data_IF_795297869412
#
_entry.id   IF_795297869412
#
_cell.length_a   1.000
_cell.length_b   1.000
_cell.length_c   1.000
_cell.angle_alpha   90.00
_cell.angle_beta   90.00
_cell.angle_gamma   90.00
#
_symmetry.space_group_name_H-M   'P 1'
#
loop_
_entity.id
_entity.type
_entity.pdbx_description
1 polymer ?
2 water ?
#
# COMPACT_ATOMS: atom_id res chain seq x y z
N UNK A 1 7.24 -2.36 17.91
CA UNK A 1 6.58 -1.02 17.92
C UNK A 1 5.44 -0.97 16.89
N UNK A 2 4.61 0.06 16.98
CA UNK A 2 3.47 0.25 16.08
C UNK A 2 3.85 0.87 14.74
N UNK A 3 3.75 0.08 13.67
CA UNK A 3 3.95 0.59 12.33
C UNK A 3 2.60 0.76 11.63
N UNK A 4 2.40 1.91 10.98
CA UNK A 4 1.19 2.17 10.21
C UNK A 4 1.31 1.61 8.80
N UNK A 5 0.61 0.51 8.54
CA UNK A 5 0.67 -0.13 7.22
C UNK A 5 -0.67 -0.03 6.49
N UNK A 6 -0.65 0.35 5.21
CA UNK A 6 -1.87 0.45 4.42
C UNK A 6 -2.51 -0.92 4.16
N UNK A 7 -3.81 -0.95 3.95
CA UNK A 7 -4.47 -2.21 3.64
C UNK A 7 -4.17 -2.70 2.23
N UNK A 8 -4.25 -4.02 2.03
CA UNK A 8 -4.33 -4.57 0.67
C UNK A 8 -5.57 -3.95 0.02
N UNK A 9 -5.58 -3.83 -1.30
CA UNK A 9 -6.74 -3.26 -1.99
C UNK A 9 -7.30 -4.21 -3.03
N UNK A 10 -6.65 -5.34 -3.21
CA UNK A 10 -7.13 -6.34 -4.15
C UNK A 10 -7.49 -7.61 -3.39
N UNK A 11 -8.60 -8.24 -3.75
CA UNK A 11 -9.06 -9.43 -3.05
C UNK A 11 -9.50 -10.48 -4.03
N UNK A 12 -9.29 -11.73 -3.65
CA UNK A 12 -9.70 -12.86 -4.48
C UNK A 12 -11.08 -13.33 -4.03
N UNK A 13 -12.00 -13.47 -4.99
CA UNK A 13 -13.35 -13.93 -4.72
C UNK A 13 -13.34 -15.28 -3.98
N UNK A 14 -14.16 -15.38 -2.95
CA UNK A 14 -14.29 -16.64 -2.23
C UNK A 14 -13.39 -16.77 -1.02
N UNK A 15 -12.36 -15.92 -0.93
CA UNK A 15 -11.50 -15.92 0.24
C UNK A 15 -11.88 -14.81 1.22
N UNK A 16 -11.41 -14.92 2.48
CA UNK A 16 -11.53 -13.81 3.41
C UNK A 16 -10.59 -12.68 3.03
N UNK A 17 -10.96 -11.46 3.36
CA UNK A 17 -10.15 -10.28 3.05
C UNK A 17 -9.93 -9.49 4.34
N UNK A 18 -8.69 -9.09 4.58
CA UNK A 18 -8.40 -8.25 5.73
C UNK A 18 -8.42 -6.80 5.30
N UNK A 19 -9.35 -6.04 5.86
CA UNK A 19 -9.32 -4.60 5.67
C UNK A 19 -8.47 -4.01 6.78
N UNK A 20 -7.20 -3.80 6.48
CA UNK A 20 -6.27 -3.33 7.50
C UNK A 20 -6.51 -1.86 7.82
N UNK A 21 -6.56 -1.51 9.10
CA UNK A 21 -6.59 -0.10 9.49
C UNK A 21 -5.76 0.08 10.76
N UNK A 22 -4.67 0.83 10.66
CA UNK A 22 -3.79 1.03 11.77
C UNK A 22 -3.62 2.52 12.06
N UNK A 23 -3.87 2.89 13.31
CA UNK A 23 -3.70 4.26 13.73
C UNK A 23 -2.76 4.22 14.92
N UNK A 24 -1.49 4.50 14.68
CA UNK A 24 -0.51 4.47 15.74
C UNK A 24 -0.69 5.69 16.59
N UNK A 25 -0.63 5.49 17.88
CA UNK A 25 -1.21 6.45 18.75
C UNK A 25 -0.21 7.25 19.55
N UNK A 26 -0.69 8.36 20.09
CA UNK A 26 0.11 9.33 20.82
C UNK A 26 0.09 9.09 22.33
N UNK A 27 1.21 8.59 22.85
CA UNK A 27 1.42 8.34 24.29
C UNK A 27 0.55 9.18 25.23
N UNK A 32 -7.30 7.43 27.32
CA UNK A 32 -7.54 7.48 25.88
C UNK A 32 -8.81 6.74 25.44
N UNK A 33 -9.84 7.48 25.06
CA UNK A 33 -11.11 6.89 24.62
C UNK A 33 -11.18 6.78 23.11
N UNK A 34 -11.55 5.60 22.64
CA UNK A 34 -11.53 5.29 21.22
C UNK A 34 -12.91 5.04 20.63
N UNK A 35 -13.14 5.58 19.45
CA UNK A 35 -14.30 5.22 18.66
C UNK A 35 -13.78 4.78 17.30
N UNK A 36 -14.35 3.71 16.77
CA UNK A 36 -14.00 3.24 15.44
C UNK A 36 -15.28 3.05 14.65
N UNK A 37 -15.36 3.67 13.49
CA UNK A 37 -16.49 3.44 12.60
C UNK A 37 -15.98 2.97 11.26
N UNK A 38 -16.54 1.87 10.77
CA UNK A 38 -16.24 1.41 9.43
C UNK A 38 -17.43 1.66 8.53
N UNK A 39 -17.15 2.22 7.36
CA UNK A 39 -18.21 2.52 6.41
C UNK A 39 -17.96 1.78 5.11
N UNK A 40 -19.02 1.52 4.35
CA UNK A 40 -18.87 0.97 3.02
C UNK A 40 -19.72 1.75 2.04
N UNK A 41 -19.21 1.89 0.82
CA UNK A 41 -19.93 2.57 -0.22
C UNK A 41 -19.81 1.78 -1.49
N UNK A 42 -20.94 1.36 -2.04
CA UNK A 42 -20.95 0.70 -3.33
C UNK A 42 -20.84 1.74 -4.45
N UNK A 43 -20.26 1.33 -5.57
CA UNK A 43 -20.15 2.18 -6.75
C UNK A 43 -21.49 2.84 -7.08
N UNK A 44 -21.48 4.17 -7.03
CA UNK A 44 -22.65 4.97 -7.34
C UNK A 44 -23.67 4.96 -6.22
N UNK A 45 -23.20 4.76 -4.99
CA UNK A 45 -24.08 4.73 -3.82
C UNK A 45 -23.63 5.62 -2.69
N UNK A 46 -24.20 5.39 -1.50
CA UNK A 46 -23.91 6.19 -0.31
C UNK A 46 -23.20 5.37 0.75
N UNK A 47 -22.29 5.99 1.50
CA UNK A 47 -21.69 5.34 2.68
C UNK A 47 -22.76 4.87 3.64
N UNK A 48 -22.65 3.64 4.12
CA UNK A 48 -23.39 3.28 5.31
C UNK A 48 -22.46 2.58 6.28
N UNK A 49 -22.75 2.71 7.57
CA UNK A 49 -21.96 2.11 8.64
C UNK A 49 -22.04 0.59 8.58
N UNK A 50 -20.93 -0.11 8.84
CA UNK A 50 -20.95 -1.59 8.81
C UNK A 50 -20.35 -2.22 10.05
N UNK A 51 -19.48 -1.47 10.74
CA UNK A 51 -18.86 -1.91 11.96
C UNK A 51 -18.65 -0.70 12.87
N UNK A 52 -18.86 -0.87 14.17
CA UNK A 52 -18.65 0.23 15.10
C UNK A 52 -18.02 -0.22 16.41
N UNK A 53 -16.98 0.47 16.87
CA UNK A 53 -16.62 0.35 18.28
C UNK A 53 -16.94 1.65 19.01
N UNK A 54 -17.91 1.59 19.91
CA UNK A 54 -18.35 2.75 20.67
C UNK A 54 -18.83 2.27 22.04
N UNK A 55 -17.94 2.32 23.04
CA UNK A 55 -18.19 1.65 24.31
C UNK A 55 -18.54 0.19 24.05
N UNK A 56 -17.60 -0.54 23.46
CA UNK A 56 -17.84 -1.91 23.02
C UNK A 56 -18.05 -2.05 21.52
N UNK A 57 -17.91 -3.29 21.04
CA UNK A 57 -18.21 -3.64 19.66
C UNK A 57 -19.70 -3.83 19.47
N UNK A 58 -20.31 -2.95 18.69
CA UNK A 58 -21.75 -2.95 18.53
C UNK A 58 -22.16 -3.81 17.36
N UNK A 59 -23.35 -4.38 17.47
CA UNK A 59 -23.95 -5.02 16.32
C UNK A 59 -24.56 -3.96 15.43
N UNK A 60 -24.11 -3.98 14.19
CA UNK A 60 -24.53 -3.00 13.23
C UNK A 60 -25.32 -3.76 12.20
N UNK A 61 -26.53 -3.30 11.93
CA UNK A 61 -27.32 -3.91 10.88
C UNK A 61 -26.88 -3.42 9.53
N UNK A 62 -26.55 -4.36 8.65
CA UNK A 62 -26.05 -4.05 7.32
C UNK A 62 -26.05 -5.39 6.61
N UNK A 63 -25.93 -5.36 5.26
CA UNK A 63 -25.77 -6.55 4.41
C UNK A 63 -24.49 -7.29 4.76
N UNK A 64 -23.67 -6.62 5.55
CA UNK A 64 -22.41 -7.14 5.97
C UNK A 64 -22.54 -7.90 7.28
N UNK A 65 -23.60 -7.61 8.03
CA UNK A 65 -23.86 -8.30 9.29
C UNK A 65 -23.91 -9.79 9.00
N UNK A 66 -23.12 -10.56 9.76
CA UNK A 66 -22.92 -11.97 9.47
C UNK A 66 -21.52 -12.30 8.97
N UNK A 67 -20.95 -11.48 8.08
CA UNK A 67 -19.66 -11.81 7.50
C UNK A 67 -18.51 -10.94 7.95
N UNK A 68 -18.67 -10.21 9.04
CA UNK A 68 -17.58 -9.38 9.52
C UNK A 68 -16.90 -10.02 10.71
N UNK A 69 -15.61 -9.76 10.86
CA UNK A 69 -14.84 -10.38 11.93
C UNK A 69 -13.84 -9.37 12.41
N UNK A 70 -13.77 -9.16 13.71
CA UNK A 70 -12.80 -8.22 14.27
C UNK A 70 -11.40 -8.81 14.25
N UNK A 71 -10.41 -7.97 13.96
CA UNK A 71 -9.09 -8.46 13.68
C UNK A 71 -8.08 -7.43 14.12
N UNK A 72 -8.42 -6.71 15.17
CA UNK A 72 -7.57 -5.62 15.64
C UNK A 72 -6.87 -5.95 16.94
N UNK A 73 -6.24 -4.95 17.53
CA UNK A 73 -5.47 -5.14 18.75
C UNK A 73 -6.31 -4.75 19.98
N UNK A 74 -5.86 -5.16 21.16
CA UNK A 74 -6.60 -4.79 22.38
C UNK A 74 -6.33 -3.34 22.72
N UNK A 75 -5.14 -2.87 22.36
CA UNK A 75 -4.78 -1.48 22.57
C UNK A 75 -5.49 -0.55 21.58
N UNK A 76 -6.22 -1.12 20.62
CA UNK A 76 -7.01 -0.37 19.63
C UNK A 76 -6.22 0.55 18.69
N UNK A 77 -4.94 0.26 18.51
CA UNK A 77 -4.15 0.93 17.51
C UNK A 77 -4.33 0.23 16.18
N UNK A 78 -4.50 -1.09 16.24
CA UNK A 78 -4.89 -1.86 15.07
C UNK A 78 -6.39 -2.10 15.17
N UNK A 79 -7.14 -1.59 14.20
CA UNK A 79 -8.61 -1.71 14.21
C UNK A 79 -9.12 -2.39 12.94
N UNK A 80 -8.28 -3.25 12.38
CA UNK A 80 -8.63 -3.98 11.17
C UNK A 80 -9.82 -4.89 11.38
N UNK A 81 -10.57 -5.10 10.30
CA UNK A 81 -11.64 -6.09 10.26
C UNK A 81 -11.46 -7.03 9.10
N UNK A 82 -12.14 -8.16 9.12
CA UNK A 82 -12.06 -9.13 8.03
C UNK A 82 -13.44 -9.32 7.44
N UNK A 83 -13.54 -9.27 6.14
CA UNK A 83 -14.79 -9.65 5.50
C UNK A 83 -14.64 -11.08 5.03
N UNK A 84 -15.51 -11.96 5.54
CA UNK A 84 -15.42 -13.37 5.22
C UNK A 84 -16.12 -13.63 3.89
N UNK A 85 -15.58 -14.56 3.13
CA UNK A 85 -16.30 -15.13 2.00
C UNK A 85 -16.66 -14.06 1.00
N UNK A 86 -15.61 -13.51 0.40
CA UNK A 86 -15.73 -12.31 -0.40
C UNK A 86 -16.35 -12.57 -1.78
N UNK A 87 -17.27 -11.69 -2.16
CA UNK A 87 -17.89 -11.72 -3.49
C UNK A 87 -17.55 -10.50 -4.32
N UNK A 88 -17.66 -10.67 -5.64
CA UNK A 88 -17.50 -9.57 -6.58
C UNK A 88 -18.29 -8.35 -6.15
N UNK A 89 -19.41 -8.56 -5.46
CA UNK A 89 -20.23 -7.44 -5.01
C UNK A 89 -19.69 -6.61 -3.84
N UNK A 90 -18.72 -7.14 -3.11
CA UNK A 90 -18.09 -6.41 -2.02
C UNK A 90 -17.10 -5.34 -2.49
N UNK A 91 -16.83 -5.27 -3.79
CA UNK A 91 -16.07 -4.17 -4.36
C UNK A 91 -16.75 -2.85 -4.02
N UNK A 92 -15.93 -1.82 -3.80
CA UNK A 92 -16.40 -0.52 -3.35
C UNK A 92 -15.35 0.15 -2.50
N UNK A 93 -15.71 1.23 -1.83
CA UNK A 93 -14.79 2.00 -1.01
C UNK A 93 -15.11 1.82 0.47
N UNK A 94 -14.16 1.31 1.25
CA UNK A 94 -14.33 1.12 2.67
C UNK A 94 -13.61 2.24 3.42
N UNK A 95 -14.28 2.83 4.40
CA UNK A 95 -13.70 3.94 5.12
C UNK A 95 -13.51 3.53 6.56
N UNK A 96 -12.33 3.76 7.09
CA UNK A 96 -12.08 3.49 8.50
C UNK A 96 -11.84 4.81 9.25
N UNK A 97 -12.77 5.18 10.15
CA UNK A 97 -12.65 6.36 11.03
C UNK A 97 -12.25 6.00 12.49
N UNK A 98 -11.11 6.52 12.94
CA UNK A 98 -10.69 6.27 14.31
C UNK A 98 -10.58 7.59 15.02
N UNK A 99 -11.34 7.77 16.09
CA UNK A 99 -11.17 8.98 16.87
C UNK A 99 -10.74 8.70 18.31
N UNK A 100 -10.02 9.65 18.89
CA UNK A 100 -9.41 9.43 20.17
C UNK A 100 -9.59 10.64 21.07
N UNK A 101 -10.12 10.42 22.26
CA UNK A 101 -10.25 11.50 23.23
C UNK A 101 -9.35 11.32 24.43
N UNK A 102 -9.01 12.45 25.06
CA UNK A 102 -8.11 12.53 26.23
C UNK A 102 -6.89 11.61 26.18
N UNK A 110 -7.48 15.82 21.45
CA UNK A 110 -8.39 15.12 20.55
C UNK A 110 -7.73 14.70 19.24
N UNK A 111 -8.09 13.52 18.73
CA UNK A 111 -7.65 13.13 17.39
C UNK A 111 -8.73 12.45 16.54
N UNK A 112 -8.49 12.39 15.24
CA UNK A 112 -9.37 11.71 14.33
C UNK A 112 -8.59 11.48 13.06
N UNK A 113 -8.65 10.26 12.56
CA UNK A 113 -7.86 9.86 11.44
C UNK A 113 -8.76 9.08 10.49
N UNK A 114 -8.55 9.23 9.20
CA UNK A 114 -9.37 8.50 8.22
C UNK A 114 -8.53 7.69 7.26
N UNK A 115 -9.00 6.51 6.92
CA UNK A 115 -8.32 5.65 5.97
C UNK A 115 -9.29 5.17 4.93
N UNK A 116 -8.89 5.26 3.68
CA UNK A 116 -9.76 4.84 2.60
C UNK A 116 -9.22 3.62 1.88
N UNK A 117 -10.10 2.64 1.69
CA UNK A 117 -9.72 1.42 1.00
C UNK A 117 -10.61 1.18 -0.20
N UNK A 118 -10.08 1.49 -1.39
CA UNK A 118 -10.75 1.26 -2.67
C UNK A 118 -10.67 -0.23 -3.00
N UNK A 119 -11.58 -1.02 -2.44
CA UNK A 119 -11.49 -2.46 -2.55
C UNK A 119 -11.95 -2.98 -3.91
N UNK A 120 -11.12 -3.79 -4.54
CA UNK A 120 -11.48 -4.40 -5.81
C UNK A 120 -11.31 -5.93 -5.79
N UNK A 121 -12.38 -6.64 -6.16
CA UNK A 121 -12.41 -8.10 -6.06
C UNK A 121 -12.24 -8.79 -7.40
N UNK A 122 -11.37 -9.81 -7.43
CA UNK A 122 -11.06 -10.53 -8.66
C UNK A 122 -11.50 -11.98 -8.58
N UNK A 123 -11.63 -12.60 -9.77
CA UNK A 123 -11.86 -14.03 -9.97
C UNK A 123 -10.64 -14.94 -9.74
N UNK A 124 -10.92 -16.22 -9.46
CA UNK A 124 -9.93 -17.35 -9.48
C UNK A 124 -9.32 -17.71 -8.11
N UNK B 1 11.32 -8.72 13.68
CA UNK B 1 10.07 -9.52 13.58
C UNK B 1 9.60 -9.57 12.12
N UNK B 2 8.33 -9.89 11.91
CA UNK B 2 7.78 -10.02 10.57
C UNK B 2 6.52 -9.20 10.37
N UNK B 3 6.60 -8.19 9.52
CA UNK B 3 5.47 -7.36 9.28
C UNK B 3 4.99 -7.58 7.86
N UNK B 4 3.69 -7.73 7.68
CA UNK B 4 3.16 -7.88 6.33
C UNK B 4 2.87 -6.53 5.73
N UNK B 5 3.48 -6.25 4.59
CA UNK B 5 3.40 -4.94 4.02
C UNK B 5 3.11 -5.16 2.56
N UNK B 6 2.12 -4.43 2.02
CA UNK B 6 1.76 -4.61 0.63
C UNK B 6 2.87 -4.09 -0.30
N UNK B 7 2.88 -4.57 -1.53
CA UNK B 7 3.84 -4.11 -2.50
C UNK B 7 3.52 -2.71 -3.02
N UNK B 8 4.54 -2.03 -3.54
CA UNK B 8 4.32 -0.83 -4.35
C UNK B 8 3.52 -1.24 -5.59
N UNK B 9 2.83 -0.29 -6.22
CA UNK B 9 1.99 -0.64 -7.34
C UNK B 9 2.32 0.24 -8.54
N UNK B 10 3.22 1.20 -8.36
CA UNK B 10 3.59 2.11 -9.42
C UNK B 10 5.07 1.99 -9.73
N UNK B 11 5.40 1.91 -11.01
CA UNK B 11 6.78 1.77 -11.41
C UNK B 11 7.15 2.76 -12.52
N UNK B 12 8.41 3.17 -12.48
CA UNK B 12 8.95 4.03 -13.52
C UNK B 12 9.60 3.17 -14.58
N UNK B 13 9.29 3.46 -15.84
CA UNK B 13 9.87 2.78 -16.99
C UNK B 13 11.41 2.76 -16.98
N UNK B 14 11.98 1.60 -17.28
CA UNK B 14 13.44 1.43 -17.31
C UNK B 14 14.13 1.21 -15.98
N UNK B 15 13.41 1.35 -14.87
CA UNK B 15 13.95 1.08 -13.55
C UNK B 15 13.56 -0.30 -13.07
N UNK B 16 14.28 -0.84 -12.08
CA UNK B 16 13.86 -2.10 -11.47
C UNK B 16 12.63 -1.88 -10.59
N UNK B 17 11.76 -2.88 -10.50
CA UNK B 17 10.57 -2.77 -9.67
C UNK B 17 10.53 -3.94 -8.70
N UNK B 18 10.34 -3.67 -7.41
CA UNK B 18 10.21 -4.76 -6.46
C UNK B 18 8.75 -5.16 -6.25
N UNK B 19 8.43 -6.40 -6.55
CA UNK B 19 7.11 -6.91 -6.20
C UNK B 19 7.21 -7.56 -4.83
N UNK B 20 6.92 -6.77 -3.81
CA UNK B 20 6.95 -7.28 -2.45
C UNK B 20 5.87 -8.34 -2.25
N UNK B 21 6.21 -9.41 -1.54
CA UNK B 21 5.21 -10.37 -1.09
C UNK B 21 5.65 -10.97 0.24
N UNK B 22 4.90 -10.66 1.29
CA UNK B 22 5.26 -11.15 2.61
C UNK B 22 4.16 -12.01 3.16
N UNK B 23 4.56 -13.19 3.63
CA UNK B 23 3.64 -14.11 4.28
C UNK B 23 4.23 -14.59 5.61
N UNK B 24 3.83 -13.91 6.68
CA UNK B 24 4.36 -14.20 8.00
C UNK B 24 3.87 -15.54 8.50
N UNK B 25 4.80 -16.40 8.88
CA UNK B 25 4.49 -17.77 9.35
C UNK B 25 4.05 -17.81 10.82
N UNK B 26 3.03 -18.61 11.13
CA UNK B 26 2.44 -18.62 12.48
C UNK B 26 3.32 -19.30 13.55
N UNK B 32 7.32 -26.25 7.98
CA UNK B 32 6.80 -27.01 6.86
C UNK B 32 7.51 -26.60 5.57
N UNK B 33 7.21 -27.34 4.51
CA UNK B 33 7.74 -27.04 3.19
C UNK B 33 6.98 -25.88 2.58
N UNK B 34 7.65 -25.15 1.71
CA UNK B 34 7.05 -23.99 1.11
C UNK B 34 7.04 -24.08 -0.40
N UNK B 35 5.99 -23.54 -0.99
CA UNK B 35 5.88 -23.46 -2.42
C UNK B 35 5.45 -22.04 -2.73
N UNK B 36 6.13 -21.40 -3.67
CA UNK B 36 5.84 -20.03 -4.02
C UNK B 36 5.59 -20.00 -5.51
N UNK B 37 4.43 -19.51 -5.91
CA UNK B 37 4.14 -19.34 -7.32
C UNK B 37 3.80 -17.88 -7.62
N UNK B 38 4.41 -17.35 -8.67
CA UNK B 38 4.18 -15.98 -9.08
C UNK B 38 3.62 -16.00 -10.47
N UNK B 39 2.40 -15.47 -10.62
CA UNK B 39 1.78 -15.39 -11.94
C UNK B 39 1.68 -13.96 -12.45
N UNK B 40 1.60 -13.82 -13.77
CA UNK B 40 1.38 -12.53 -14.40
C UNK B 40 0.24 -12.62 -15.37
N UNK B 41 -0.52 -11.54 -15.50
CA UNK B 41 -1.69 -11.48 -16.35
C UNK B 41 -1.76 -10.12 -17.00
N UNK B 42 -1.55 -10.06 -18.33
CA UNK B 42 -1.63 -8.78 -19.03
C UNK B 42 -3.00 -8.12 -18.87
N UNK B 43 -3.13 -6.86 -19.30
CA UNK B 43 -4.40 -6.12 -19.20
C UNK B 43 -5.57 -6.97 -19.71
N UNK B 44 -6.46 -7.31 -18.78
CA UNK B 44 -7.25 -8.52 -18.92
C UNK B 44 -6.24 -9.64 -18.98
N UNK B 45 -6.55 -10.68 -19.75
CA UNK B 45 -5.55 -11.68 -20.12
C UNK B 45 -5.64 -13.07 -19.51
N UNK B 46 -4.69 -13.93 -19.88
CA UNK B 46 -4.51 -15.20 -19.21
C UNK B 46 -3.30 -15.11 -18.27
N UNK B 47 -3.49 -15.59 -17.05
CA UNK B 47 -2.42 -15.72 -16.05
C UNK B 47 -1.43 -16.84 -16.36
N UNK B 48 -0.19 -16.48 -16.61
CA UNK B 48 0.86 -17.51 -16.70
C UNK B 48 1.95 -17.38 -15.64
N UNK B 49 2.47 -18.54 -15.24
CA UNK B 49 3.57 -18.64 -14.28
C UNK B 49 4.82 -17.93 -14.78
N UNK B 50 5.52 -17.23 -13.89
CA UNK B 50 6.75 -16.52 -14.26
C UNK B 50 7.89 -16.79 -13.29
N UNK B 51 7.56 -17.26 -12.10
CA UNK B 51 8.56 -17.60 -11.11
C UNK B 51 7.99 -18.68 -10.22
N UNK B 52 8.83 -19.61 -9.78
CA UNK B 52 8.38 -20.72 -8.95
C UNK B 52 9.46 -21.12 -7.95
N UNK B 53 9.11 -21.22 -6.68
CA UNK B 53 9.97 -21.93 -5.77
C UNK B 53 9.27 -23.22 -5.39
N UNK B 54 9.76 -24.35 -5.90
CA UNK B 54 9.18 -25.67 -5.65
C UNK B 54 10.32 -26.68 -5.61
N UNK B 55 10.76 -27.01 -4.40
CA UNK B 55 12.02 -27.75 -4.21
C UNK B 55 13.14 -27.01 -4.95
N UNK B 56 13.39 -25.78 -4.52
CA UNK B 56 14.34 -24.89 -5.19
C UNK B 56 13.71 -23.87 -6.13
N UNK B 57 14.53 -22.91 -6.55
CA UNK B 57 14.15 -21.89 -7.53
C UNK B 57 14.28 -22.43 -8.92
N UNK B 58 13.16 -22.49 -9.62
CA UNK B 58 13.12 -23.08 -10.94
C UNK B 58 13.40 -22.03 -12.00
N UNK B 59 13.83 -22.47 -13.18
CA UNK B 59 13.88 -21.61 -14.33
C UNK B 59 12.57 -21.74 -15.07
N UNK B 60 11.85 -20.64 -15.14
CA UNK B 60 10.53 -20.63 -15.73
C UNK B 60 10.61 -19.90 -17.05
N UNK B 61 10.08 -20.52 -18.11
CA UNK B 61 10.13 -19.86 -19.41
C UNK B 61 9.00 -18.86 -19.55
N UNK B 62 9.38 -17.63 -19.84
CA UNK B 62 8.49 -16.49 -19.86
C UNK B 62 9.29 -15.33 -20.42
N UNK B 63 8.59 -14.27 -20.85
CA UNK B 63 9.16 -13.01 -21.32
C UNK B 63 9.90 -12.30 -20.20
N UNK B 64 9.77 -12.80 -18.97
CA UNK B 64 10.40 -12.19 -17.82
C UNK B 64 11.76 -12.85 -17.56
N UNK B 65 11.93 -14.06 -18.10
CA UNK B 65 13.16 -14.80 -17.95
C UNK B 65 14.33 -13.91 -18.33
N UNK B 66 15.20 -13.65 -17.37
CA UNK B 66 16.37 -12.81 -17.60
C UNK B 66 16.50 -11.60 -16.70
N UNK B 67 15.39 -10.96 -16.38
CA UNK B 67 15.40 -9.78 -15.53
C UNK B 67 14.54 -9.97 -14.28
N UNK B 68 14.34 -11.23 -13.92
CA UNK B 68 13.75 -11.59 -12.63
C UNK B 68 14.86 -11.83 -11.62
N UNK B 69 14.65 -11.34 -10.42
CA UNK B 69 15.64 -11.51 -9.39
C UNK B 69 14.96 -11.77 -8.06
N UNK B 70 15.36 -12.88 -7.45
CA UNK B 70 14.83 -13.31 -6.17
C UNK B 70 15.23 -12.33 -5.11
N UNK B 71 14.26 -11.98 -4.29
CA UNK B 71 14.43 -10.92 -3.35
C UNK B 71 13.93 -11.36 -2.01
N UNK B 72 13.79 -12.67 -1.86
CA UNK B 72 13.19 -13.24 -0.68
C UNK B 72 14.17 -13.46 0.43
N UNK B 73 13.63 -13.86 1.57
CA UNK B 73 14.43 -14.14 2.74
C UNK B 73 14.68 -15.64 2.79
N UNK B 74 15.65 -16.05 3.60
CA UNK B 74 15.97 -17.47 3.72
C UNK B 74 14.89 -18.22 4.49
N UNK B 75 14.25 -17.55 5.44
CA UNK B 75 13.16 -18.17 6.19
C UNK B 75 11.89 -18.27 5.36
N UNK B 76 11.91 -17.68 4.16
CA UNK B 76 10.76 -17.70 3.23
C UNK B 76 9.45 -17.04 3.75
N UNK B 77 9.57 -16.12 4.69
CA UNK B 77 8.42 -15.26 5.02
C UNK B 77 8.32 -14.09 4.02
N UNK B 78 9.47 -13.70 3.49
CA UNK B 78 9.53 -12.75 2.42
C UNK B 78 9.83 -13.50 1.13
N UNK B 79 8.95 -13.39 0.14
CA UNK B 79 9.09 -14.14 -1.12
C UNK B 79 9.03 -13.21 -2.32
N UNK B 80 9.38 -11.95 -2.07
CA UNK B 80 9.37 -10.90 -3.06
C UNK B 80 10.33 -11.20 -4.21
N UNK B 81 9.99 -10.71 -5.39
CA UNK B 81 10.88 -10.71 -6.55
C UNK B 81 11.06 -9.30 -7.09
N UNK B 82 12.11 -9.09 -7.86
CA UNK B 82 12.35 -7.84 -8.55
C UNK B 82 12.37 -8.05 -10.06
N UNK B 83 11.59 -7.25 -10.76
CA UNK B 83 11.64 -7.23 -12.21
C UNK B 83 12.63 -6.15 -12.62
N UNK B 84 13.67 -6.54 -13.32
CA UNK B 84 14.69 -5.57 -13.75
C UNK B 84 14.21 -4.92 -15.02
N UNK B 85 14.61 -3.67 -15.22
CA UNK B 85 14.48 -3.05 -16.54
C UNK B 85 13.01 -3.07 -16.99
N UNK B 86 12.17 -2.38 -16.22
CA UNK B 86 10.73 -2.40 -16.38
C UNK B 86 10.25 -1.63 -17.61
N UNK B 87 9.28 -2.20 -18.31
CA UNK B 87 8.70 -1.55 -19.46
C UNK B 87 7.22 -1.34 -19.33
N UNK B 88 6.71 -0.37 -20.09
CA UNK B 88 5.29 -0.08 -20.16
C UNK B 88 4.47 -1.35 -20.32
N UNK B 89 5.06 -2.34 -20.98
CA UNK B 89 4.43 -3.64 -21.18
C UNK B 89 4.29 -4.51 -19.92
N UNK B 90 5.07 -4.24 -18.88
CA UNK B 90 4.98 -5.02 -17.64
C UNK B 90 3.77 -4.66 -16.78
N UNK B 91 3.01 -3.65 -17.18
CA UNK B 91 1.74 -3.35 -16.52
C UNK B 91 0.84 -4.56 -16.59
N UNK B 92 0.05 -4.76 -15.55
CA UNK B 92 -0.81 -5.93 -15.44
C UNK B 92 -0.96 -6.32 -14.00
N UNK B 93 -1.58 -7.48 -13.78
CA UNK B 93 -1.82 -7.98 -12.43
C UNK B 93 -0.91 -9.16 -12.11
N UNK B 94 -0.08 -9.01 -11.09
CA UNK B 94 0.82 -10.06 -10.64
C UNK B 94 0.22 -10.74 -9.43
N UNK B 95 0.28 -12.06 -9.40
CA UNK B 95 -0.25 -12.81 -8.29
C UNK B 95 0.88 -13.53 -7.58
N UNK B 96 0.90 -13.52 -6.26
CA UNK B 96 1.91 -14.25 -5.51
C UNK B 96 1.21 -15.27 -4.61
N UNK B 97 1.45 -16.56 -4.89
CA UNK B 97 0.80 -17.68 -4.20
C UNK B 97 1.73 -18.43 -3.26
N UNK B 98 1.36 -18.56 -2.01
CA UNK B 98 2.28 -19.11 -1.05
C UNK B 98 1.58 -20.21 -0.29
N UNK B 99 2.03 -21.44 -0.52
CA UNK B 99 1.49 -22.56 0.23
C UNK B 99 2.49 -23.09 1.23
N UNK B 100 1.97 -23.64 2.32
CA UNK B 100 2.84 -24.18 3.34
C UNK B 100 2.34 -25.54 3.68
N UNK B 101 3.22 -26.52 3.54
CA UNK B 101 2.85 -27.91 3.69
C UNK B 101 3.22 -28.41 5.07
N UNK B 110 -2.21 -27.76 5.97
CA UNK B 110 -1.91 -27.12 4.69
C UNK B 110 -2.55 -25.73 4.58
N UNK B 111 -1.79 -24.77 4.05
CA UNK B 111 -2.15 -23.35 4.13
C UNK B 111 -1.74 -22.65 2.85
N UNK B 112 -2.56 -21.69 2.40
CA UNK B 112 -2.23 -20.91 1.23
C UNK B 112 -2.66 -19.45 1.40
N UNK B 113 -1.89 -18.54 0.82
CA UNK B 113 -2.15 -17.14 0.96
C UNK B 113 -1.91 -16.59 -0.41
N UNK B 114 -2.68 -15.59 -0.81
CA UNK B 114 -2.50 -14.99 -2.12
C UNK B 114 -2.34 -13.48 -2.04
N UNK B 115 -1.54 -12.90 -2.93
CA UNK B 115 -1.40 -11.45 -2.96
C UNK B 115 -1.54 -10.96 -4.38
N UNK B 116 -2.34 -9.93 -4.57
CA UNK B 116 -2.48 -9.38 -5.89
C UNK B 116 -1.83 -8.02 -5.95
N UNK B 117 -1.04 -7.81 -6.98
CA UNK B 117 -0.38 -6.55 -7.16
C UNK B 117 -0.81 -5.94 -8.50
N UNK B 118 -1.70 -4.93 -8.46
CA UNK B 118 -2.02 -4.35 -9.76
C UNK B 118 -0.93 -3.39 -10.23
N UNK B 119 0.03 -3.90 -10.98
CA UNK B 119 1.14 -3.06 -11.41
C UNK B 119 0.81 -2.12 -12.58
N UNK B 120 1.22 -0.87 -12.41
CA UNK B 120 1.05 0.15 -13.42
C UNK B 120 2.38 0.84 -13.69
N UNK B 121 2.81 0.84 -14.94
CA UNK B 121 4.10 1.43 -15.29
C UNK B 121 3.94 2.78 -15.94
N UNK B 122 4.86 3.68 -15.66
CA UNK B 122 4.76 5.06 -16.11
C UNK B 122 5.98 5.45 -16.91
N UNK B 123 5.83 6.39 -17.84
CA UNK B 123 6.92 6.77 -18.77
C UNK B 123 8.10 7.45 -18.08
N UNK C 2 13.74 -0.03 11.14
CA UNK C 2 13.22 0.63 9.90
C UNK C 2 12.56 -0.40 9.00
N UNK C 3 11.38 -0.04 8.50
CA UNK C 3 10.57 -0.88 7.62
C UNK C 3 10.03 -0.03 6.48
N UNK C 4 10.32 -0.43 5.25
CA UNK C 4 9.79 0.29 4.10
C UNK C 4 8.29 0.04 3.94
N UNK C 5 7.52 1.11 3.93
CA UNK C 5 6.09 0.99 3.85
C UNK C 5 5.57 1.99 2.84
N UNK C 6 4.78 1.52 1.88
CA UNK C 6 4.23 2.42 0.89
C UNK C 6 3.27 3.42 1.50
N UNK C 7 3.16 4.58 0.86
CA UNK C 7 2.28 5.66 1.28
C UNK C 7 0.80 5.29 1.08
N UNK C 8 -0.09 5.89 1.86
CA UNK C 8 -1.51 5.82 1.57
C UNK C 8 -1.70 6.50 0.24
N UNK C 9 -2.77 6.14 -0.49
CA UNK C 9 -2.96 6.67 -1.84
C UNK C 9 -4.31 7.35 -2.01
N UNK C 10 -5.11 7.34 -0.95
CA UNK C 10 -6.44 7.92 -1.00
C UNK C 10 -6.53 8.99 0.05
N UNK C 11 -7.08 10.14 -0.34
CA UNK C 11 -7.18 11.24 0.58
C UNK C 11 -8.59 11.82 0.52
N UNK C 12 -9.04 12.32 1.67
CA UNK C 12 -10.29 13.04 1.78
C UNK C 12 -10.02 14.53 1.62
N UNK C 13 -10.77 15.14 0.70
CA UNK C 13 -10.72 16.59 0.45
C UNK C 13 -10.85 17.43 1.73
N UNK C 14 -9.97 18.42 1.88
CA UNK C 14 -10.02 19.32 3.02
C UNK C 14 -9.20 18.88 4.22
N UNK C 15 -8.81 17.62 4.27
CA UNK C 15 -7.85 17.16 5.27
C UNK C 15 -6.39 17.21 4.79
N UNK C 16 -5.43 17.20 5.73
CA UNK C 16 -4.03 17.04 5.37
C UNK C 16 -3.77 15.60 4.92
N UNK C 17 -2.87 15.42 3.96
CA UNK C 17 -2.50 14.10 3.46
C UNK C 17 -1.00 13.84 3.66
N UNK C 18 -0.65 12.73 4.31
CA UNK C 18 0.77 12.43 4.42
C UNK C 18 1.25 11.60 3.24
N UNK C 19 2.25 12.11 2.53
CA UNK C 19 2.88 11.33 1.48
C UNK C 19 4.09 10.67 2.10
N UNK C 20 3.90 9.44 2.58
CA UNK C 20 4.99 8.68 3.15
C UNK C 20 6.05 8.37 2.10
N UNK C 21 7.30 8.39 2.53
CA UNK C 21 8.42 7.93 1.70
C UNK C 21 9.52 7.44 2.62
N UNK C 22 9.80 6.15 2.56
CA UNK C 22 10.78 5.57 3.43
C UNK C 22 11.85 4.87 2.61
N UNK C 23 13.10 5.18 2.91
CA UNK C 23 14.22 4.56 2.26
C UNK C 23 15.22 4.15 3.31
N UNK C 24 15.14 2.90 3.73
CA UNK C 24 15.99 2.41 4.80
C UNK C 24 17.45 2.26 4.35
N UNK C 25 18.38 2.57 5.27
CA UNK C 25 19.82 2.36 5.07
C UNK C 25 20.15 0.89 5.31
N UNK C 26 20.97 0.31 4.44
CA UNK C 26 21.44 -1.05 4.63
C UNK C 26 22.73 -1.06 5.47
N UNK C 32 27.28 8.81 5.35
CA UNK C 32 26.14 8.80 4.44
C UNK C 32 25.59 10.21 4.23
N UNK C 33 25.26 10.52 2.97
CA UNK C 33 24.83 11.86 2.60
C UNK C 33 23.61 11.84 1.70
N UNK C 34 22.65 12.72 1.97
CA UNK C 34 21.32 12.63 1.38
C UNK C 34 20.85 13.83 0.58
N UNK C 35 20.00 13.55 -0.39
CA UNK C 35 19.25 14.56 -1.13
C UNK C 35 17.89 13.95 -1.46
N UNK C 36 16.83 14.69 -1.13
CA UNK C 36 15.46 14.26 -1.38
C UNK C 36 14.85 15.26 -2.34
N UNK C 37 14.13 14.77 -3.33
CA UNK C 37 13.49 15.67 -4.28
C UNK C 37 12.09 15.16 -4.40
N UNK C 38 11.11 16.04 -4.28
CA UNK C 38 9.73 15.63 -4.43
C UNK C 38 9.16 16.27 -5.69
N UNK C 39 8.58 15.45 -6.55
CA UNK C 39 7.97 15.96 -7.76
C UNK C 39 6.49 15.67 -7.80
N UNK C 40 5.79 16.44 -8.62
CA UNK C 40 4.37 16.22 -8.87
C UNK C 40 4.12 16.31 -10.35
N UNK C 41 3.14 15.55 -10.81
CA UNK C 41 2.81 15.46 -12.21
C UNK C 41 1.32 15.26 -12.36
N UNK C 42 0.64 16.21 -13.01
CA UNK C 42 -0.79 15.99 -13.22
C UNK C 42 -0.97 15.01 -14.37
N UNK C 43 -1.91 14.08 -14.23
CA UNK C 43 -2.12 13.02 -15.23
C UNK C 43 -2.16 13.55 -16.65
N UNK C 44 -1.17 13.14 -17.44
CA UNK C 44 -0.96 13.69 -18.77
C UNK C 44 0.22 14.65 -18.77
N UNK C 45 0.24 15.56 -17.81
CA UNK C 45 1.28 16.59 -17.75
C UNK C 45 2.66 16.03 -17.47
N UNK C 46 3.57 16.91 -17.08
CA UNK C 46 4.93 16.48 -16.77
C UNK C 46 5.43 16.90 -15.38
N UNK C 47 6.27 16.06 -14.78
CA UNK C 47 6.77 16.23 -13.40
C UNK C 47 7.50 17.52 -13.10
N UNK C 48 7.01 18.31 -12.14
CA UNK C 48 7.81 19.44 -11.66
C UNK C 48 8.16 19.31 -10.17
N UNK C 49 9.27 19.90 -9.76
CA UNK C 49 9.71 19.80 -8.38
C UNK C 49 8.77 20.55 -7.44
N UNK C 50 8.57 20.02 -6.23
CA UNK C 50 7.72 20.71 -5.23
C UNK C 50 8.39 20.81 -3.86
N UNK C 51 9.37 19.95 -3.60
CA UNK C 51 10.11 19.98 -2.36
C UNK C 51 11.51 19.48 -2.61
N UNK C 52 12.49 20.08 -1.93
CA UNK C 52 13.89 19.70 -2.10
C UNK C 52 14.66 19.78 -0.80
N UNK C 53 15.34 18.70 -0.44
CA UNK C 53 16.43 18.83 0.50
C UNK C 53 17.75 18.65 -0.25
N UNK C 54 18.46 19.77 -0.39
CA UNK C 54 19.77 19.81 -1.04
C UNK C 54 20.68 20.82 -0.31
N UNK C 55 21.49 20.29 0.61
CA UNK C 55 22.23 21.11 1.55
C UNK C 55 21.23 22.02 2.25
N UNK C 56 20.33 21.39 3.00
CA UNK C 56 19.23 22.07 3.66
C UNK C 56 17.91 22.01 2.91
N UNK C 57 16.82 22.22 3.64
CA UNK C 57 15.50 22.33 3.04
C UNK C 57 15.34 23.66 2.29
N UNK C 58 15.12 23.58 0.99
CA UNK C 58 15.07 24.77 0.14
C UNK C 58 13.65 25.30 -0.05
N UNK C 59 13.56 26.56 -0.47
CA UNK C 59 12.29 27.12 -0.91
C UNK C 59 12.08 26.73 -2.36
N UNK C 60 10.97 26.04 -2.63
CA UNK C 60 10.69 25.57 -3.97
C UNK C 60 9.44 26.29 -4.46
N UNK C 61 9.55 26.96 -5.60
CA UNK C 61 8.40 27.63 -6.15
C UNK C 61 7.49 26.63 -6.86
N UNK C 62 6.22 26.65 -6.46
CA UNK C 62 5.20 25.79 -7.01
C UNK C 62 3.86 26.22 -6.47
N UNK C 63 2.77 25.75 -7.10
CA UNK C 63 1.42 25.90 -6.54
C UNK C 63 1.25 25.17 -5.20
N UNK C 64 2.27 24.45 -4.74
CA UNK C 64 2.22 23.79 -3.44
C UNK C 64 2.85 24.65 -2.35
N UNK C 65 3.58 25.69 -2.79
CA UNK C 65 4.33 26.55 -1.87
C UNK C 65 3.42 27.12 -0.80
N UNK C 66 3.80 26.91 0.45
CA UNK C 66 3.00 27.33 1.58
C UNK C 66 2.03 26.26 2.02
N UNK C 67 2.02 25.12 1.33
CA UNK C 67 1.11 24.03 1.71
C UNK C 67 1.80 22.69 1.97
N UNK C 68 3.12 22.71 2.02
CA UNK C 68 3.87 21.51 2.30
C UNK C 68 4.49 21.64 3.66
N UNK C 69 4.63 20.52 4.35
CA UNK C 69 5.17 20.48 5.70
C UNK C 69 5.98 19.21 5.88
N UNK C 70 7.21 19.36 6.32
CA UNK C 70 8.17 18.27 6.45
C UNK C 70 7.80 17.30 7.56
N UNK C 71 8.07 16.02 7.31
CA UNK C 71 7.53 14.98 8.16
C UNK C 71 8.53 13.88 8.31
N UNK C 72 9.78 14.19 8.00
CA UNK C 72 10.81 13.18 7.89
C UNK C 72 11.45 12.90 9.24
N UNK C 73 12.27 11.86 9.29
CA UNK C 73 12.98 11.54 10.52
C UNK C 73 14.33 12.26 10.49
N UNK C 74 15.09 12.15 11.57
CA UNK C 74 16.40 12.77 11.62
C UNK C 74 17.43 11.90 10.93
N UNK C 75 17.28 10.60 11.08
CA UNK C 75 18.14 9.65 10.39
C UNK C 75 18.00 9.75 8.87
N UNK C 76 17.01 10.50 8.40
CA UNK C 76 16.79 10.68 6.96
C UNK C 76 16.35 9.43 6.20
N UNK C 77 15.97 8.39 6.94
CA UNK C 77 15.37 7.17 6.37
C UNK C 77 13.90 7.37 6.02
N UNK C 78 13.22 8.21 6.82
CA UNK C 78 11.87 8.69 6.52
C UNK C 78 11.99 10.13 5.99
N UNK C 79 11.51 10.34 4.77
CA UNK C 79 11.59 11.64 4.08
C UNK C 79 10.21 12.14 3.66
N UNK C 80 9.18 11.65 4.36
CA UNK C 80 7.79 11.99 4.09
C UNK C 80 7.50 13.47 4.24
N UNK C 81 6.54 13.94 3.44
CA UNK C 81 6.01 15.28 3.57
C UNK C 81 4.49 15.19 3.70
N UNK C 82 3.90 16.30 4.16
CA UNK C 82 2.45 16.42 4.26
C UNK C 82 1.96 17.55 3.38
N UNK C 83 0.92 17.28 2.62
CA UNK C 83 0.22 18.32 1.90
C UNK C 83 -0.96 18.71 2.75
N UNK C 84 -0.94 19.95 3.24
CA UNK C 84 -2.02 20.47 4.05
C UNK C 84 -3.21 20.85 3.16
N UNK C 85 -4.41 20.65 3.69
CA UNK C 85 -5.60 21.25 3.10
C UNK C 85 -5.80 20.76 1.68
N UNK C 86 -6.08 19.46 1.55
CA UNK C 86 -6.03 18.80 0.25
C UNK C 86 -7.27 19.10 -0.60
N UNK C 87 -7.04 19.33 -1.90
CA UNK C 87 -8.10 19.56 -2.89
C UNK C 87 -8.13 18.53 -4.00
N UNK C 88 -9.31 18.35 -4.60
CA UNK C 88 -9.47 17.49 -5.75
C UNK C 88 -8.37 17.72 -6.79
N UNK C 89 -7.83 18.95 -6.82
CA UNK C 89 -6.76 19.29 -7.74
C UNK C 89 -5.39 18.65 -7.46
N UNK C 90 -5.22 18.18 -6.23
CA UNK C 90 -3.96 17.57 -5.80
C UNK C 90 -3.85 16.12 -6.23
N UNK C 91 -4.90 15.60 -6.87
CA UNK C 91 -4.80 14.26 -7.43
C UNK C 91 -3.73 14.31 -8.48
N UNK C 92 -3.00 13.21 -8.62
CA UNK C 92 -1.85 13.13 -9.52
C UNK C 92 -0.83 12.15 -9.00
N UNK C 93 0.32 12.10 -9.64
CA UNK C 93 1.38 11.19 -9.28
C UNK C 93 2.53 11.94 -8.63
N UNK C 94 2.83 11.57 -7.40
CA UNK C 94 3.91 12.19 -6.65
C UNK C 94 5.13 11.30 -6.66
N UNK C 95 6.29 11.89 -6.89
CA UNK C 95 7.49 11.09 -6.97
C UNK C 95 8.42 11.48 -5.86
N UNK C 96 8.95 10.49 -5.16
CA UNK C 96 9.95 10.75 -4.13
C UNK C 96 11.31 10.12 -4.50
N UNK C 97 12.26 10.98 -4.83
CA UNK C 97 13.64 10.60 -5.17
C UNK C 97 14.61 10.83 -4.03
N UNK C 98 15.25 9.76 -3.57
CA UNK C 98 16.25 9.88 -2.53
C UNK C 98 17.53 9.28 -3.03
N UNK C 99 18.55 10.10 -3.15
CA UNK C 99 19.84 9.58 -3.59
C UNK C 99 20.84 9.84 -2.49
N UNK C 100 21.62 8.81 -2.17
CA UNK C 100 22.54 8.91 -1.05
C UNK C 100 23.98 8.91 -1.52
N UNK C 101 24.84 9.63 -0.81
CA UNK C 101 26.26 9.61 -1.08
C UNK C 101 26.96 8.56 -0.22
N UNK C 110 27.38 5.05 -4.19
CA UNK C 110 26.19 5.84 -4.48
C UNK C 110 24.93 4.99 -4.71
N UNK C 111 23.93 5.15 -3.85
CA UNK C 111 22.67 4.39 -3.89
C UNK C 111 21.46 5.31 -4.10
N UNK C 112 20.61 4.97 -5.05
CA UNK C 112 19.45 5.82 -5.39
C UNK C 112 18.10 5.11 -5.30
N UNK C 113 17.12 5.75 -4.68
CA UNK C 113 15.81 5.13 -4.50
C UNK C 113 14.68 6.04 -5.01
N UNK C 114 13.61 5.41 -5.52
CA UNK C 114 12.43 6.14 -6.00
C UNK C 114 11.07 5.48 -5.66
N UNK C 115 10.16 6.28 -5.13
CA UNK C 115 8.81 5.85 -4.81
C UNK C 115 7.79 6.67 -5.59
N UNK C 116 6.76 6.00 -6.09
CA UNK C 116 5.71 6.69 -6.80
C UNK C 116 4.43 6.61 -6.01
N UNK C 117 3.73 7.73 -5.90
CA UNK C 117 2.46 7.70 -5.18
C UNK C 117 1.35 8.21 -6.08
N UNK C 118 0.43 7.30 -6.48
CA UNK C 118 -0.63 7.82 -7.34
C UNK C 118 -1.79 8.33 -6.47
N UNK C 119 -1.68 9.60 -6.09
CA UNK C 119 -2.65 10.19 -5.20
C UNK C 119 -4.02 10.44 -5.84
N UNK C 120 -5.06 10.01 -5.15
CA UNK C 120 -6.45 10.18 -5.60
C UNK C 120 -7.30 10.77 -4.46
N UNK C 121 -7.96 11.88 -4.75
CA UNK C 121 -8.63 12.66 -3.72
C UNK C 121 -10.14 12.52 -3.77
N UNK C 122 -10.72 12.17 -2.63
CA UNK C 122 -12.16 11.98 -2.55
C UNK C 122 -12.87 13.14 -1.87
N UNK C 123 -13.94 13.61 -2.48
CA UNK C 123 -14.82 14.53 -1.79
C UNK C 123 -15.99 13.78 -1.15
#
# INVERSE_FOLDING_TARGET
VCVEVPSETEAVQGNPMKLRCISCMKREEVEATTVVEWFYRPEGGKDFLIYEYRNGHQEVESPFQGRLQWNGSKDLQDVSITVLNVTLNDSGLYTCNVSREFEFEAHRPFVKTTRLIPLRVHHHHHH
VCVEVPSETEAVQGNPMKLRCISCMKREEVEATTVVEWFYRPEGGKDFLIYEYRNGHQEVESPFQGRLQWNGSKDLQDVSITVLNVTLNDSGLYTCNVSREFEFEAHRPFVKTTRLIPLRVHHHHHH
VCVEVPSETEAVQGNPMKLRCISCMKREEVEATTVVEWFYRPEGGKDFLIYEYRNGHQEVESPFQGRLQWNGSKDLQDVSITVLNVTLNDSGLYTCNVSREFEFEAHRPFVKTTRLIPLRVHHHHHH
#
